data_IF_857994711843
#
_entry.id   IF_857994711843
#
_cell.length_a   1.000
_cell.length_b   1.000
_cell.length_c   1.000
_cell.angle_alpha   90.00
_cell.angle_beta   90.00
_cell.angle_gamma   90.00
#
_symmetry.space_group_name_H-M   'P 1'
#
loop_
_entity.id
_entity.type
_entity.pdbx_description
1 polymer ?
#
# COMPACT_ATOMS: atom_id res chain seq x y z
N UNK A 1 4.62 -26.98 4.10
CA UNK A 1 4.09 -26.99 3.07
C UNK A 1 3.40 -25.90 2.34
N UNK A 2 3.32 -24.94 1.02
CA UNK A 2 2.70 -24.13 0.79
C UNK A 2 3.31 -24.00 -0.93
N UNK A 3 1.91 -24.63 -1.24
CA UNK A 3 2.01 -24.19 -2.41
C UNK A 3 1.64 -23.29 -3.63
N UNK A 4 1.40 -22.89 -4.72
CA UNK A 4 0.45 -21.68 -5.80
C UNK A 4 -0.89 -21.63 -5.57
N UNK A 5 -1.41 -20.72 -4.81
CA UNK A 5 -2.85 -20.98 -4.19
C UNK A 5 -3.42 -20.99 -5.54
N UNK A 6 -2.88 -20.25 -6.60
CA UNK A 6 -3.98 -20.21 -8.01
C UNK A 6 -5.04 -19.02 -7.46
N UNK A 7 -5.56 -18.94 -8.92
CA UNK A 7 -6.43 -17.73 -8.73
C UNK A 7 -7.67 -17.85 -8.03
N UNK A 8 -8.20 -19.08 -7.73
CA UNK A 8 -9.23 -19.38 -6.58
C UNK A 8 -8.84 -18.95 -5.08
N UNK A 9 -7.57 -19.86 -4.26
CA UNK A 9 -7.07 -19.32 -3.11
C UNK A 9 -6.88 -17.76 -2.87
N UNK A 10 -6.10 -16.89 -3.53
CA UNK A 10 -5.75 -15.87 -3.76
C UNK A 10 -7.27 -14.91 -3.21
N UNK A 11 -8.46 -15.13 -3.86
CA UNK A 11 -10.17 -14.44 -3.68
C UNK A 11 -10.46 -15.34 -2.09
N UNK A 12 -10.11 -16.65 -2.22
CA UNK A 12 -10.98 -17.10 -0.86
C UNK A 12 -10.39 -16.44 -0.10
N UNK A 13 -9.24 -15.78 0.47
CA UNK A 13 -8.28 -15.18 1.34
C UNK A 13 -8.95 -13.74 1.53
N UNK A 14 -9.28 -13.19 0.70
CA UNK A 14 -9.40 -11.55 0.43
C UNK A 14 -10.83 -11.92 0.61
N UNK A 15 -11.75 -12.55 0.51
CA UNK A 15 -13.23 -12.89 0.56
C UNK A 15 -13.35 -13.23 2.62
N UNK A 16 -12.52 -13.71 2.93
CA UNK A 16 -12.43 -14.45 4.30
C UNK A 16 -12.21 -13.27 4.63
N UNK A 17 -11.17 -12.44 4.43
CA UNK A 17 -10.49 -11.04 5.48
C UNK A 17 -11.43 -10.23 4.82
N UNK A 18 -12.24 -10.23 3.96
CA UNK A 18 -13.10 -8.70 3.72
C UNK A 18 -14.43 -8.97 4.92
N UNK A 19 -14.21 -10.37 5.36
CA UNK A 19 -15.53 -11.19 6.09
C UNK A 19 -15.49 -10.53 7.68
N UNK A 20 -14.39 -10.77 7.76
CA UNK A 20 -13.80 -11.01 9.64
C UNK A 20 -13.28 -9.45 9.88
N UNK A 21 -12.07 -9.08 9.14
CA UNK A 21 -11.51 -7.61 9.25
C UNK A 21 -12.54 -6.35 9.90
N UNK A 22 -11.73 -5.74 10.55
CA UNK A 22 -12.20 -4.42 11.08
C UNK A 22 -12.25 -3.35 10.18
N UNK A 23 -12.39 -3.16 9.30
CA UNK A 23 -12.07 -2.23 8.28
C UNK A 23 -12.43 -0.70 8.83
N UNK A 24 -13.21 -0.43 9.77
CA UNK A 24 -12.88 0.75 10.58
C UNK A 24 -11.69 1.18 11.20
N UNK A 25 -11.20 0.25 11.45
CA UNK A 25 -9.64 0.53 12.28
C UNK A 25 -8.76 0.87 11.23
N UNK A 26 -9.05 -0.82 10.42
CA UNK A 26 -8.18 -0.96 9.04
C UNK A 26 -7.81 0.78 8.52
N UNK A 27 -9.08 1.16 8.14
CA UNK A 27 -9.38 2.74 7.52
C UNK A 27 -8.38 3.80 8.45
N UNK A 28 -8.24 3.31 9.46
CA UNK A 28 -7.24 4.32 10.15
C UNK A 28 -5.90 4.55 9.65
N UNK A 29 -5.16 3.00 9.18
CA UNK A 29 -3.75 2.99 9.14
C UNK A 29 -3.00 3.56 7.85
N UNK A 30 -2.21 4.38 8.68
CA UNK A 30 -1.29 5.20 7.30
C UNK A 30 -0.77 3.88 6.24
N UNK A 31 -0.64 3.70 5.00
CA UNK A 31 -0.28 2.90 4.04
C UNK A 31 0.40 3.74 2.79
N UNK A 32 1.56 3.90 2.46
CA UNK A 32 2.65 4.20 1.66
C UNK A 32 3.50 3.43 0.69
N UNK A 33 3.10 3.89 -0.19
CA UNK A 33 3.93 2.50 -1.26
C UNK A 33 5.13 3.07 -1.67
N UNK A 34 6.07 2.48 -1.57
CA UNK A 34 7.61 3.15 -1.76
C UNK A 34 8.05 2.81 -2.73
N UNK A 35 8.92 3.81 -3.79
CA UNK A 35 9.22 3.47 -4.81
C UNK A 35 10.02 4.55 -5.57
N UNK A 36 11.25 4.46 -6.32
CA UNK A 36 11.71 5.27 -7.51
C UNK A 36 10.75 6.54 -7.54
N UNK A 37 11.56 7.56 -7.84
CA UNK A 37 10.01 8.74 -8.21
C UNK A 37 9.76 8.81 -9.34
N UNK A 38 10.53 7.50 -10.58
CA UNK A 38 10.04 7.29 -11.90
C UNK A 38 8.89 6.32 -11.84
N UNK A 39 9.38 5.13 -11.00
CA UNK A 39 7.95 4.44 -10.81
C UNK A 39 7.01 4.88 -9.68
N UNK A 40 7.12 5.82 -9.28
CA UNK A 40 5.69 6.79 -9.19
C UNK A 40 4.94 7.46 -10.09
N UNK A 41 5.62 8.24 -10.55
CA UNK A 41 4.90 9.08 -11.98
C UNK A 41 4.28 7.61 -12.72
N UNK A 42 4.84 6.56 -13.12
CA UNK A 42 4.21 5.79 -13.60
C UNK A 42 2.69 4.75 -13.24
N UNK A 43 2.58 5.66 -11.95
CA UNK A 43 0.88 5.10 -11.22
C UNK A 43 -0.13 6.70 -11.18
N UNK A 44 0.45 7.38 -11.62
CA UNK A 44 -0.75 8.26 -12.42
C UNK A 44 -1.74 7.60 -13.18
N UNK A 45 -3.29 8.04 -12.80
CA UNK A 45 -4.67 7.35 -13.02
C UNK A 45 -4.50 5.93 -12.51
N UNK A 46 -3.73 5.42 -12.06
CA UNK A 46 -3.70 3.69 -11.56
C UNK A 46 -4.25 3.17 -10.18
N UNK A 47 -5.13 4.43 -10.22
CA UNK A 47 -5.85 4.77 -8.73
C UNK A 47 -6.57 3.44 -8.42
N UNK A 48 -6.96 2.51 -9.42
CA UNK A 48 -8.01 1.45 -9.28
C UNK A 48 -7.33 0.02 -9.19
N UNK A 49 -5.98 0.03 -9.37
CA UNK A 49 -4.80 -0.92 -8.82
C UNK A 49 -4.73 -1.00 -8.08
N UNK A 50 -4.14 -2.17 -7.29
CA UNK A 50 -4.03 -2.58 -5.99
C UNK A 50 -2.55 -2.12 -5.51
N UNK A 51 -1.57 -2.12 -4.89
CA UNK A 51 -0.98 -1.06 -4.60
C UNK A 51 -0.19 -2.31 -2.91
N UNK A 52 1.11 -1.99 -3.38
CA UNK A 52 1.60 -3.04 -1.87
C UNK A 52 1.80 -1.60 -1.55
N UNK A 53 1.63 -1.13 0.24
CA UNK A 53 2.15 -0.28 0.91
C UNK A 53 2.26 -0.96 2.12
N UNK A 54 3.42 -0.32 3.02
CA UNK A 54 3.89 -0.54 4.35
C UNK A 54 2.93 0.55 5.28
N UNK A 55 2.60 -0.38 5.94
CA UNK A 55 1.52 0.44 7.37
C UNK A 55 2.36 0.91 8.28
N UNK A 56 1.29 1.96 8.97
CA UNK A 56 2.17 2.73 10.54
C UNK A 56 0.20 3.14 11.04
N UNK A 57 0.83 3.17 12.67
CA UNK A 57 -0.62 3.89 13.01
C UNK A 57 -0.53 5.15 13.14
N UNK A 58 -2.22 5.53 12.76
CA UNK A 58 -2.27 7.56 12.88
C UNK A 58 -0.98 7.94 13.67
N UNK A 59 -0.14 9.03 13.60
CA UNK A 59 0.58 9.73 14.61
C UNK A 59 1.43 9.36 14.81
N UNK A 60 2.49 8.00 14.02
CA UNK A 60 3.64 7.10 14.05
C UNK A 60 4.28 7.96 12.93
N UNK A 61 5.24 7.83 12.75
CA UNK A 61 6.07 8.05 11.67
C UNK A 61 6.22 6.94 10.31
N UNK A 62 6.17 7.49 9.44
CA UNK A 62 5.66 6.41 8.28
C UNK A 62 6.80 5.66 8.43
N UNK A 63 6.54 4.00 8.36
CA UNK A 63 7.60 2.79 7.99
C UNK A 63 8.52 3.29 6.87
N UNK A 64 9.68 2.97 7.16
CA UNK A 64 10.53 3.08 5.59
C UNK A 64 11.13 2.28 5.08
N UNK A 65 10.95 2.09 3.77
CA UNK A 65 11.94 1.35 2.83
C UNK A 65 12.97 2.29 2.05
N UNK A 66 14.22 1.89 3.07
CA UNK A 66 15.26 1.98 1.76
C UNK A 66 15.55 4.07 1.91
N UNK A 67 15.93 4.38 1.13
CA UNK A 67 16.10 5.68 0.28
C UNK A 67 15.26 5.68 -0.78
N UNK A 68 14.00 5.33 -1.14
CA UNK A 68 12.97 5.38 -1.80
C UNK A 68 11.80 6.99 -1.82
N UNK A 69 11.32 7.10 -2.69
CA UNK A 69 10.15 8.61 -2.07
C UNK A 69 9.09 7.59 -1.95
N UNK A 70 8.38 8.00 -0.79
CA UNK A 70 6.71 6.68 -0.54
C UNK A 70 5.74 7.99 -1.43
N UNK A 71 4.61 7.21 -1.62
CA UNK A 71 3.51 7.63 -2.04
C UNK A 71 2.10 7.33 -1.03
N UNK A 72 2.40 8.06 -0.74
CA UNK A 72 0.88 8.27 0.69
C UNK A 72 -0.27 7.80 0.35
N UNK A 73 -1.04 6.73 0.21
CA UNK A 73 -2.42 6.79 -0.28
C UNK A 73 -3.43 6.22 0.65
N UNK A 74 -4.55 6.21 -0.13
CA UNK A 74 -5.68 5.67 1.03
C UNK A 74 -6.38 5.13 -0.12
N UNK A 75 -7.12 4.52 0.49
CA UNK A 75 -7.85 3.49 -0.33
C UNK A 75 -8.31 1.81 0.59
N UNK A 76 -9.21 1.05 -0.04
CA UNK A 76 -9.66 -0.19 1.05
C UNK A 76 -8.22 -0.91 0.80
N UNK A 77 -8.15 -1.40 1.99
CA UNK A 77 -7.14 -2.48 2.76
C UNK A 77 -7.49 -4.01 2.25
N UNK A 78 -7.25 -4.78 1.36
CA UNK A 78 -7.65 -5.94 0.65
C UNK A 78 -7.15 -7.01 1.58
N UNK A 79 -6.04 -6.86 2.12
CA UNK A 79 -5.03 -7.87 3.14
C UNK A 79 -4.06 -7.06 3.59
N UNK A 80 -4.16 -6.96 4.91
CA UNK A 80 -2.96 -6.93 6.23
C UNK A 80 -2.53 -8.09 6.61
N UNK A 81 -0.80 -7.80 6.81
CA UNK A 81 0.07 -8.43 7.40
C UNK A 81 1.25 -7.77 8.48
N UNK A 82 1.71 -7.99 9.63
CA UNK A 82 2.55 -7.97 10.36
C UNK A 82 4.15 -7.96 9.90
N UNK A 83 4.36 -9.02 8.50
CA UNK A 83 5.51 -8.47 7.98
C UNK A 83 4.86 -9.27 6.56
N UNK A 84 5.96 -8.82 5.65
CA UNK A 84 5.83 -8.71 4.07
C UNK A 84 5.92 -9.58 3.72
N UNK A 85 6.44 -10.47 4.07
CA UNK A 85 6.89 -12.52 3.99
C UNK A 85 5.82 -13.12 4.37
N UNK A 86 4.34 -12.75 4.54
CA UNK A 86 3.21 -12.94 5.00
C UNK A 86 1.75 -12.61 4.14
N UNK A 87 2.83 -11.30 3.04
CA UNK A 87 1.66 -11.58 2.36
C UNK A 87 2.27 -11.62 0.49
N UNK A 88 3.56 -11.34 0.71
CA UNK A 88 4.69 -11.99 -0.53
C UNK A 88 3.82 -11.82 -1.48
N UNK A 89 3.78 -10.66 -2.24
CA UNK A 89 2.63 -10.48 -3.42
C UNK A 89 3.41 -10.55 -4.87
N UNK A 90 4.28 -10.95 -5.00
CA UNK A 90 4.91 -10.91 -6.27
C UNK A 90 5.59 -9.97 -6.68
N UNK A 91 6.50 -9.87 -7.53
CA UNK A 91 7.04 -8.70 -8.51
C UNK A 91 6.38 -8.00 -9.43
N UNK A 92 6.49 -7.12 -10.05
CA UNK A 92 6.10 -6.20 -10.87
C UNK A 92 6.02 -7.32 -12.54
N UNK A 93 6.70 -8.25 -12.65
CA UNK A 93 7.20 -9.53 -13.74
C UNK A 93 6.19 -10.34 -13.20
N UNK A 94 5.60 -10.59 -12.14
CA UNK A 94 5.12 -12.06 -12.17
C UNK A 94 3.58 -11.12 -12.61
N UNK A 95 2.84 -10.06 -13.28
CA UNK A 95 1.71 -9.80 -13.46
C UNK A 95 1.93 -9.30 -15.15
N UNK A 96 0.72 -9.17 -16.14
CA UNK A 96 0.43 -8.88 -16.87
C UNK A 96 0.16 -10.16 -18.20
N UNK A 97 -0.07 -9.62 -19.62
CA UNK A 97 0.22 -10.62 -20.38
C UNK A 97 0.89 -12.37 -20.51
N UNK A 98 0.12 -13.13 -21.22
CA UNK A 98 0.60 -14.30 -20.82
C UNK A 98 0.80 -14.77 -19.17
N UNK A 99 1.02 -13.92 -18.34
CA UNK A 99 0.60 -14.39 -16.69
C UNK A 99 -0.29 -14.49 -16.08
N UNK A 100 -1.39 -13.47 -16.50
CA UNK A 100 -2.82 -13.27 -15.91
C UNK A 100 -3.99 -13.67 -16.32
N UNK A 101 -3.39 -14.14 -17.81
CA UNK A 101 -5.01 -14.57 -18.80
C UNK A 101 -4.71 -13.68 -20.26
N UNK A 102 -5.33 -14.07 -20.55
CA UNK A 102 -5.33 -13.38 -22.48
C UNK A 102 -5.01 -11.70 -22.15
N UNK A 103 -5.07 -11.24 -23.40
CA UNK A 103 -4.58 -10.10 -23.60
C UNK A 103 -6.40 -9.40 -23.26
N UNK A 104 -7.39 -9.77 -24.09
CA UNK A 104 -8.60 -9.39 -24.09
C UNK A 104 -8.91 -9.20 -22.07
N UNK A 105 -8.93 -10.21 -21.65
CA UNK A 105 -9.34 -10.50 -20.03
C UNK A 105 -8.33 -9.55 -19.25
N UNK A 106 -6.61 -9.15 -19.76
CA UNK A 106 -6.27 -8.52 -19.02
C UNK A 106 -6.61 -6.79 -19.17
N UNK A 107 -6.73 -6.37 -20.28
CA UNK A 107 -7.62 -5.56 -20.60
C UNK A 107 -8.87 -4.52 -19.95
N UNK A 108 -9.87 -5.94 -20.24
CA UNK A 108 -10.95 -5.53 -19.61
C UNK A 108 -10.82 -5.55 -17.69
N UNK A 109 -9.79 -5.93 -17.20
CA UNK A 109 -9.84 -6.07 -15.88
C UNK A 109 -9.27 -4.45 -15.31
N UNK A 110 -8.07 -3.63 -16.41
CA UNK A 110 -7.53 -2.67 -16.37
C UNK A 110 -8.39 -1.96 -16.66
N UNK A 111 -9.70 -1.45 -17.62
CA UNK A 111 -10.57 -0.84 -17.58
C UNK A 111 -11.45 -1.33 -16.38
N UNK A 112 -12.19 -2.01 -15.90
CA UNK A 112 -12.77 -2.14 -14.83
C UNK A 112 -12.69 -1.91 -13.51
N UNK A 113 -12.07 -3.09 -12.97
CA UNK A 113 -11.36 -3.32 -11.25
C UNK A 113 -10.29 -3.00 -11.02
N UNK A 114 -9.17 -2.83 -12.31
CA UNK A 114 -8.00 -2.66 -11.51
C UNK A 114 -7.33 -3.44 -11.73
N UNK A 115 -5.92 -3.99 -11.68
CA UNK A 115 -5.22 -5.08 -10.83
C UNK A 115 -4.80 -5.58 -9.71
N UNK A 116 -4.98 -6.77 -9.18
CA UNK A 116 -5.18 -7.00 -8.41
C UNK A 116 -3.79 -8.27 -7.48
N UNK A 117 -3.33 -7.97 -6.56
CA UNK A 117 -1.91 -8.36 -6.51
C UNK A 117 -2.16 -9.74 -5.50
N UNK A 118 -1.56 -10.60 -5.98
CA UNK A 118 -1.86 -12.01 -4.93
C UNK A 118 -0.94 -12.36 -4.07
N UNK A 119 -1.32 -13.01 -2.77
CA UNK A 119 -0.63 -13.35 -1.83
C UNK A 119 0.00 -14.78 -2.95
N UNK A 120 1.29 -14.95 -3.03
CA UNK A 120 1.97 -15.97 -3.46
C UNK A 120 2.34 -16.99 -2.39
N UNK A 121 2.37 -16.34 -1.43
CA UNK A 121 2.23 -18.08 -0.30
C UNK A 121 0.83 -18.61 0.01
N UNK A 122 0.44 -19.60 -0.23
CA UNK A 122 -0.85 -20.81 -0.17
C UNK A 122 -0.46 -21.36 1.42
N UNK A 123 -0.94 -20.79 2.46
CA UNK A 123 -1.81 -21.56 3.45
C UNK A 123 -3.01 -22.25 3.11
N UNK A 124 -3.59 -22.87 2.95
CA UNK A 124 -5.16 -23.33 2.76
C UNK A 124 -6.10 -22.74 4.09
N UNK A 125 -6.39 -21.20 3.48
CA UNK A 125 -7.23 -20.25 4.35
C UNK A 125 -8.64 -20.40 4.09
N UNK A 126 -9.07 -21.58 3.42
CA UNK A 126 -10.58 -21.95 3.24
C UNK A 126 -11.42 -22.11 4.47
N UNK A 127 -10.71 -22.23 5.24
CA UNK A 127 -11.40 -23.12 6.23
C UNK A 127 -12.12 -21.53 7.20
N UNK A 128 -11.37 -20.20 7.44
CA UNK A 128 -11.31 -19.15 7.51
C UNK A 128 -12.60 -18.44 6.94
N UNK A 129 -12.81 -18.36 6.07
CA UNK A 129 -14.44 -18.34 5.28
C UNK A 129 -15.47 -18.71 5.92
N UNK A 130 -15.60 -19.51 6.51
CA UNK A 130 -16.49 -20.34 7.21
C UNK A 130 -16.72 -19.56 8.56
N UNK A 131 -15.49 -18.60 9.02
CA UNK A 131 -15.51 -18.29 10.36
C UNK A 131 -16.46 -17.13 10.64
N UNK A 132 -17.07 -16.73 11.75
CA UNK A 132 -18.31 -15.70 12.18
C UNK A 132 -17.69 -14.99 12.68
N UNK A 133 -17.72 -13.59 12.93
CA UNK A 133 -17.06 -12.77 13.94
C UNK A 133 -18.11 -12.72 15.47
N UNK A 134 -17.46 -12.34 15.99
CA UNK A 134 -18.23 -12.76 17.80
C UNK A 134 -18.22 -14.05 18.08
N UNK A 135 -17.74 -15.01 17.57
CA UNK A 135 -18.03 -16.75 18.13
C UNK A 135 -16.53 -17.02 18.60
N UNK A 136 -16.40 -17.52 19.80
CA UNK A 136 -15.18 -17.43 20.55
C UNK A 136 -13.96 -18.52 19.57
N UNK A 137 -14.75 -19.57 19.12
CA UNK A 137 -13.58 -20.33 18.41
C UNK A 137 -13.55 -19.75 17.33
N UNK A 138 -14.37 -18.82 16.55
CA UNK A 138 -14.23 -18.68 14.96
C UNK A 138 -12.78 -17.21 15.36
N UNK A 139 -13.14 -16.51 16.51
CA UNK A 139 -11.97 -15.53 16.60
C UNK A 139 -10.76 -16.09 17.59
N UNK A 140 -10.54 -17.08 18.40
CA UNK A 140 -9.68 -17.88 18.69
C UNK A 140 -8.43 -18.42 17.09
N UNK A 141 -9.67 -19.38 16.48
CA UNK A 141 -8.37 -19.32 15.11
C UNK A 141 -8.42 -18.11 14.07
N UNK A 142 -9.21 -17.08 14.12
CA UNK A 142 -8.92 -15.95 13.15
C UNK A 142 -7.37 -15.79 14.02
N UNK A 143 -7.29 -15.38 14.93
CA UNK A 143 -6.09 -14.87 15.83
C UNK A 143 -4.74 -16.00 15.05
N UNK A 144 -5.39 -17.16 14.47
CA UNK A 144 -3.68 -18.03 13.90
C UNK A 144 -3.30 -17.78 13.00
N UNK A 145 -3.88 -16.72 12.35
CA UNK A 145 -3.61 -16.47 10.55
C UNK A 145 -2.47 -15.39 10.80
N UNK A 146 -1.75 -15.32 9.76
CA UNK A 146 -0.55 -13.95 9.46
C UNK A 146 -1.10 -12.68 9.52
N UNK A 147 -2.40 -12.92 8.76
CA UNK A 147 -3.28 -11.14 8.87
C UNK A 147 -3.53 -11.02 9.67
N UNK A 148 -3.32 -9.70 9.60
CA UNK A 148 -3.93 -8.33 10.92
C UNK A 148 -5.91 -7.75 10.43
N UNK A 149 -6.64 -8.41 11.63
CA UNK A 149 -7.81 -8.27 11.15
C UNK A 149 -8.08 -7.44 12.13
N UNK A 150 -7.95 -7.00 13.13
CA UNK A 150 -8.04 -5.78 13.83
C UNK A 150 -6.55 -5.32 14.69
N UNK A 151 -7.03 -4.04 15.43
CA UNK A 151 -6.01 -3.28 16.34
C UNK A 151 -5.23 -4.76 17.05
N UNK A 152 -5.99 -5.95 17.82
CA UNK A 152 -5.09 -6.52 18.73
C UNK A 152 -4.69 -7.40 18.20
N UNK A 153 -4.50 -7.62 17.06
CA UNK A 153 -4.01 -8.32 15.94
C UNK A 153 -2.14 -7.76 15.89
N UNK A 154 -2.05 -6.76 15.99
CA UNK A 154 -1.45 -5.78 15.35
C UNK A 154 0.06 -5.75 16.34
N UNK A 155 1.09 -5.91 15.34
CA UNK A 155 2.52 -6.19 15.91
C UNK A 155 3.38 -5.56 15.24
N UNK A 156 3.86 -4.47 15.57
CA UNK A 156 4.64 -3.69 15.17
C UNK A 156 5.94 -4.14 15.51
N UNK A 157 6.27 -5.06 14.66
CA UNK A 157 7.84 -6.05 14.57
C UNK A 157 8.60 -5.09 13.75
N UNK A 158 8.79 -3.86 14.04
CA UNK A 158 10.31 -3.10 13.24
C UNK A 158 10.71 -2.69 11.71
N UNK A 159 9.87 -3.46 11.02
CA UNK A 159 10.03 -3.51 9.52
C UNK A 159 8.70 -2.89 9.20
N UNK A 160 7.88 -2.48 9.71
CA UNK A 160 6.33 -2.24 9.60
C UNK A 160 5.56 -3.27 8.13
N UNK A 161 4.43 -3.26 8.79
CA UNK A 161 3.76 -4.15 8.17
C UNK A 161 3.69 -4.01 6.91
N UNK A 162 2.71 -4.91 5.76
CA UNK A 162 2.23 -4.82 4.43
C UNK A 162 0.81 -4.99 4.52
N UNK A 163 0.31 -4.08 3.92
CA UNK A 163 -0.83 -3.83 3.18
C UNK A 163 -0.85 -3.94 1.47
N UNK A 164 -2.44 -4.78 1.04
CA UNK A 164 -2.63 -4.20 0.13
C UNK A 164 -3.93 -3.40 -0.07
N UNK A 165 -3.50 -2.64 -1.52
CA UNK A 165 -4.98 -1.49 -1.06
C UNK A 165 -5.63 -1.31 -2.43
N UNK A 166 -6.56 -1.50 -2.44
CA UNK A 166 -7.59 -1.46 -3.93
C UNK A 166 -8.13 0.31 -3.48
N UNK A 167 -8.32 0.73 -4.81
CA UNK A 167 -9.20 1.76 -5.12
C UNK A 167 -8.77 2.91 -4.53
N UNK A 168 -7.18 3.30 -4.54
CA UNK A 168 -6.60 4.51 -3.51
C UNK A 168 -6.60 5.66 -4.57
N UNK A 169 -6.18 6.35 -3.56
CA UNK A 169 -6.15 7.75 -4.07
C UNK A 169 -5.26 8.69 -3.28
N UNK A 170 -3.97 9.14 -3.69
CA UNK A 170 -2.95 9.64 -3.38
C UNK A 170 -3.41 10.56 -2.37
N UNK A 171 -2.60 10.99 -1.05
CA UNK A 171 -2.72 11.80 -0.01
C UNK A 171 -1.30 12.88 -0.19
N UNK A 172 -0.18 12.82 -0.04
CA UNK A 172 1.01 12.99 -0.82
C UNK A 172 2.08 12.76 -0.75
N UNK A 173 3.19 13.10 -1.44
CA UNK A 173 4.37 12.19 -1.33
C UNK A 173 5.58 12.41 0.18
N UNK A 174 6.11 11.40 0.23
CA UNK A 174 7.60 11.56 1.51
C UNK A 174 8.79 11.44 0.68
N UNK A 175 9.38 12.18 0.51
CA UNK A 175 10.73 11.99 -0.05
C UNK A 175 11.69 11.50 1.19
N UNK A 176 12.36 11.12 0.36
CA UNK A 176 13.65 10.55 1.08
C UNK A 176 14.44 11.67 2.12
N UNK A 177 14.88 11.72 3.16
CA UNK A 177 15.83 12.57 4.61
C UNK A 177 16.51 13.74 3.63
N UNK A 178 17.09 13.58 2.50
CA UNK A 178 17.84 14.60 1.94
C UNK A 178 17.30 15.24 1.24
N UNK A 179 15.96 14.93 0.54
CA UNK A 179 15.33 15.98 -0.22
C UNK A 179 14.50 16.40 1.02
N UNK A 180 13.82 16.03 1.85
CA UNK A 180 13.10 16.56 3.10
C UNK A 180 14.35 17.73 3.65
N UNK A 181 15.27 17.63 4.12
CA UNK A 181 16.41 18.73 4.52
C UNK A 181 16.44 20.04 3.74
N UNK A 182 16.53 19.75 2.15
CA UNK A 182 16.23 20.62 1.31
C UNK A 182 14.75 21.58 1.08
N UNK A 183 14.58 21.19 0.92
CA UNK A 183 12.56 21.74 1.45
C UNK A 183 12.52 22.29 2.66
N UNK A 184 12.80 21.43 3.38
CA UNK A 184 12.66 22.08 4.70
C UNK A 184 13.95 23.61 5.08
N UNK A 185 14.58 23.91 4.21
CA UNK A 185 15.59 25.17 3.85
C UNK A 185 14.70 25.54 2.70
N UNK A 186 14.31 25.09 1.85
CA UNK A 186 13.71 26.30 1.13
C UNK A 186 12.10 26.94 0.68
N UNK A 187 11.36 26.04 1.92
CA UNK A 187 10.15 26.48 2.19
C UNK A 187 10.19 27.64 3.54
N UNK A 188 11.59 28.16 4.00
CA UNK A 188 11.50 28.89 5.09
C UNK A 188 11.36 30.80 4.40
N UNK A 189 9.90 30.70 3.64
CA UNK A 189 9.84 32.20 2.99
C UNK A 189 10.17 32.49 1.82
N UNK A 190 9.54 31.50 0.80
CA UNK A 190 9.55 31.65 -0.78
C UNK A 190 8.85 30.62 -1.55
N UNK A 191 8.49 31.63 -2.69
CA UNK A 191 8.04 30.55 -3.72
C UNK A 191 9.02 30.13 -4.66
N UNK A 192 8.60 29.42 -5.00
CA UNK A 192 10.07 28.55 -6.03
C UNK A 192 9.50 28.99 -7.44
N UNK A 193 10.17 30.25 -7.54
CA UNK A 193 10.12 30.91 -9.04
C UNK A 193 9.94 29.91 -10.38
N UNK A 194 11.60 28.74 -10.04
CA UNK A 194 11.21 27.52 -10.77
C UNK A 194 12.21 26.62 -10.30
N UNK A 195 11.72 25.45 -10.77
CA UNK A 195 11.95 23.86 -10.17
C UNK A 195 13.06 23.60 -9.51
N UNK A 196 13.69 22.98 -8.93
CA UNK A 196 14.90 23.10 -8.76
C UNK A 196 15.41 21.58 -9.06
N UNK A 197 16.55 21.66 -9.46
CA UNK A 197 17.27 20.50 -10.54
C UNK A 197 17.01 19.63 -9.63
N UNK A 198 17.43 18.24 -10.66
CA UNK A 198 17.53 17.43 -9.62
C UNK A 198 16.20 16.39 -9.41
N UNK A 199 16.61 15.57 -7.68
CA UNK A 199 15.57 14.59 -6.90
C UNK A 199 14.73 15.41 -6.11
N UNK A 200 14.96 16.66 -6.03
CA UNK A 200 13.98 17.86 -6.05
C UNK A 200 12.96 18.08 -6.76
N UNK A 201 13.26 18.70 -7.83
CA UNK A 201 12.46 19.48 -8.49
C UNK A 201 11.50 18.19 -9.41
N UNK A 202 12.12 16.80 -9.37
CA UNK A 202 11.01 16.06 -10.07
C UNK A 202 10.03 15.64 -9.17
N UNK A 203 10.29 15.51 -7.65
CA UNK A 203 9.43 15.48 -6.63
C UNK A 203 8.21 16.46 -6.27
N UNK A 204 8.90 17.76 -6.54
CA UNK A 204 7.58 19.27 -6.58
C UNK A 204 7.05 18.77 -7.65
N UNK A 205 7.87 18.32 -9.06
CA UNK A 205 6.66 18.12 -10.34
C UNK A 205 5.92 17.37 -10.37
N UNK A 206 6.18 15.91 -9.78
CA UNK A 206 5.11 15.05 -9.42
C UNK A 206 4.50 14.92 -8.84
N UNK A 207 4.34 16.18 -7.82
CA UNK A 207 3.71 16.05 -6.30
C UNK A 207 2.38 17.28 -7.13
N UNK A 208 2.86 18.20 -8.02
CA UNK A 208 1.79 19.23 -8.77
C UNK A 208 0.90 18.60 -9.57
N UNK A 209 1.86 17.46 -10.55
CA UNK A 209 1.25 16.86 -11.32
C UNK A 209 0.30 15.54 -11.19
N UNK A 210 0.06 15.33 -9.66
CA UNK A 210 -0.88 14.07 -8.51
C UNK A 210 -1.58 15.00 -7.99
N UNK A 211 -1.82 16.63 -7.69
CA UNK A 211 -2.28 17.34 -7.43
C UNK A 211 -2.34 16.97 -5.72
N UNK A 212 -1.35 17.05 -5.09
CA UNK A 212 -0.57 16.19 -3.57
C UNK A 212 0.21 16.89 -2.82
N UNK A 213 0.10 17.54 -1.87
CA UNK A 213 1.69 18.12 -1.16
C UNK A 213 2.61 17.27 -0.74
N UNK A 214 3.35 18.01 -0.34
CA UNK A 214 5.07 16.70 0.39
C UNK A 214 5.10 16.83 1.94
N UNK A 215 5.30 15.85 2.83
CA UNK A 215 5.14 15.56 4.19
C UNK A 215 6.40 15.05 3.96
N UNK A 216 6.88 15.23 5.68
CA UNK A 216 8.13 14.86 6.04
C UNK A 216 7.60 13.44 6.30
N UNK A 217 9.07 12.98 7.53
CA UNK A 217 8.01 10.78 7.80
C UNK A 217 7.54 11.41 9.14
N UNK A 218 7.29 12.63 9.71
CA UNK A 218 6.32 12.50 10.85
C UNK A 218 5.23 13.01 10.50
N UNK A 219 4.84 12.99 9.37
CA UNK A 219 3.51 13.65 8.34
C UNK A 219 3.52 15.31 8.85
N UNK A 220 4.41 16.20 8.33
CA UNK A 220 4.11 17.48 8.51
C UNK A 220 4.28 18.12 7.20
N UNK A 221 3.16 18.93 6.68
CA UNK A 221 3.32 19.25 5.39
C UNK A 221 5.02 19.82 5.65
N UNK A 222 5.29 19.59 4.17
CA UNK A 222 6.97 20.32 3.95
C UNK A 222 6.66 21.28 2.92
N UNK A 223 5.98 20.99 1.90
CA UNK A 223 5.69 21.59 0.66
C UNK A 223 4.16 21.79 -0.12
N UNK A 224 3.43 22.31 -0.46
CA UNK A 224 2.35 22.47 -1.39
C UNK A 224 2.25 23.54 -2.19
N UNK A 225 1.46 22.96 -3.52
CA UNK A 225 1.35 24.23 -4.76
C UNK A 225 0.31 24.46 -4.67
N UNK A 226 0.31 25.49 -4.05
CA UNK A 226 -1.22 26.24 -4.71
C UNK A 226 -0.76 26.45 -6.33
#
# INVERSE_FOLDING_TARGET
>A
FGGDPGKGGGRAIKRAFAKNADHKWLSTLNTVHWGDVYALEDLIGKGKDELSTLMSLPGEDFAISGSNTGLWVKGRITLAGNDMDNLYTGHYDDYGLGKEGSEEEVTHRDKSSGRNKRPTVSKDYSRYGQLTRGNEFAEKMARNIPYVLDQSMWDSVSHGGEALVDNWKPLGLIPDYEVIQILKRLNKGRDLDEDPPGRVGKIIKLAREIGVPIFDRSQNEIWSGE
#
